data_IF_470325636950
#
_entry.id   IF_470325636950
#
_cell.length_a   1.000
_cell.length_b   1.000
_cell.length_c   1.000
_cell.angle_alpha   90.00
_cell.angle_beta   90.00
_cell.angle_gamma   90.00
#
_symmetry.space_group_name_H-M   'P 1'
#
loop_
_entity.id
_entity.type
_entity.pdbx_description
1 polymer ?
#
# COMPACT_ATOMS: atom_id res chain seq x y z
N UNK A 1 5.10 -14.95 -9.77
CA UNK A 1 3.79 -14.89 -8.58
C UNK A 1 4.62 -14.32 -7.13
N UNK A 2 4.70 -13.41 -6.94
CA UNK A 2 5.49 -12.59 -5.57
C UNK A 2 4.61 -12.25 -4.93
N UNK A 3 4.83 -12.88 -3.94
CA UNK A 3 3.90 -12.95 -2.53
C UNK A 3 4.26 -11.41 -1.87
N UNK A 4 3.29 -10.65 -1.81
CA UNK A 4 3.18 -9.68 -0.76
C UNK A 4 3.09 -9.85 0.50
N UNK A 5 3.99 -9.69 1.11
CA UNK A 5 3.66 -9.90 2.24
C UNK A 5 3.06 -9.05 2.98
N UNK A 6 1.82 -9.25 3.59
CA UNK A 6 1.34 -8.16 4.63
C UNK A 6 2.05 -8.01 5.66
N UNK A 7 1.92 -7.16 6.17
CA UNK A 7 3.31 -6.77 7.54
C UNK A 7 3.11 -6.96 8.76
N UNK A 8 3.08 -8.19 9.24
CA UNK A 8 4.07 -8.92 10.66
C UNK A 8 5.36 -8.37 10.65
N UNK A 9 5.92 -7.34 10.43
CA UNK A 9 7.09 -7.09 11.03
C UNK A 9 7.16 -7.89 12.58
N UNK A 10 7.92 -8.81 12.67
CA UNK A 10 8.56 -9.38 14.10
C UNK A 10 9.35 -8.87 14.62
N UNK A 11 9.34 -7.68 15.43
CA UNK A 11 10.45 -7.20 16.42
C UNK A 11 10.77 -7.92 17.51
N UNK A 12 12.24 -8.56 17.58
CA UNK A 12 12.68 -8.47 19.29
C UNK A 12 12.79 -8.09 19.49
N UNK A 13 12.35 -8.24 21.06
CA UNK A 13 12.59 -6.56 22.33
C UNK A 13 14.26 -6.07 21.82
N UNK A 14 14.53 -4.95 21.38
CA UNK A 14 16.04 -4.73 22.09
C UNK A 14 16.28 -3.18 20.72
N UNK A 15 15.73 -3.20 19.86
CA UNK A 15 16.04 -1.83 19.28
C UNK A 15 15.07 -1.47 17.80
N UNK A 16 13.70 -0.72 18.32
CA UNK A 16 12.85 -1.02 17.23
C UNK A 16 12.96 0.16 16.38
N UNK A 17 13.58 -0.57 15.11
CA UNK A 17 13.41 0.67 13.68
C UNK A 17 12.21 0.72 13.60
N UNK A 18 11.73 1.59 13.93
CA UNK A 18 10.28 2.18 13.97
C UNK A 18 10.43 2.93 12.75
N UNK A 19 10.05 2.07 11.54
CA UNK A 19 9.83 2.57 9.78
C UNK A 19 8.44 3.70 9.68
N UNK A 20 8.58 5.21 9.46
CA UNK A 20 8.02 5.80 9.37
C UNK A 20 8.66 6.87 8.38
N UNK A 21 7.68 7.59 8.13
CA UNK A 21 7.94 8.96 7.15
C UNK A 21 9.24 9.24 7.13
N UNK A 22 10.03 9.70 8.06
CA UNK A 22 11.28 10.18 7.83
C UNK A 22 12.22 9.47 7.80
N UNK A 23 11.91 7.85 8.43
CA UNK A 23 12.96 6.68 7.84
C UNK A 23 13.03 6.63 6.38
N UNK A 24 11.90 6.77 6.42
CA UNK A 24 11.66 6.40 4.13
C UNK A 24 12.29 7.19 3.61
N UNK A 25 11.85 8.54 3.88
CA UNK A 25 12.70 9.57 3.31
C UNK A 25 14.25 9.47 3.59
N UNK A 26 14.97 9.28 4.76
CA UNK A 26 16.54 8.69 4.90
C UNK A 26 16.71 7.88 3.87
N UNK A 27 15.88 6.35 3.57
CA UNK A 27 15.97 5.49 2.54
C UNK A 27 15.81 6.08 1.19
N UNK A 28 15.94 7.05 1.25
CA UNK A 28 15.37 7.61 -0.64
C UNK A 28 14.15 7.26 -0.55
N UNK A 29 13.25 7.44 -0.30
CA UNK A 29 11.80 7.79 -0.84
C UNK A 29 11.47 8.89 -1.26
N UNK A 30 10.65 9.26 -2.55
CA UNK A 30 10.12 10.29 -2.62
C UNK A 30 8.55 10.37 -2.82
N UNK A 31 8.00 11.19 -3.30
CA UNK A 31 6.54 11.70 -4.03
C UNK A 31 6.10 11.68 -2.30
N UNK A 32 5.62 11.36 -1.15
CA UNK A 32 4.74 11.78 0.06
C UNK A 32 3.18 12.48 -0.51
N UNK A 33 2.79 11.87 -1.45
CA UNK A 33 1.28 12.49 -1.62
C UNK A 33 0.55 11.82 -1.33
N UNK A 34 -0.56 12.26 -0.89
CA UNK A 34 -2.06 11.79 -0.43
C UNK A 34 -2.75 10.84 -1.62
N UNK A 35 -3.66 10.02 -2.15
CA UNK A 35 -4.19 9.64 -2.81
C UNK A 35 -4.94 10.53 -3.65
N UNK A 36 -5.30 11.17 -3.02
CA UNK A 36 -6.71 12.60 -3.62
C UNK A 36 -5.44 13.45 -4.57
N UNK A 37 -4.33 14.08 -3.80
CA UNK A 37 -3.71 14.87 -4.66
C UNK A 37 -2.68 14.16 -5.26
N UNK A 38 -2.78 13.37 -5.78
CA UNK A 38 -1.75 12.24 -6.89
C UNK A 38 -1.45 12.26 -7.98
N UNK A 39 -1.09 13.19 -8.82
CA UNK A 39 -0.76 13.35 -9.91
C UNK A 39 -0.17 11.41 -10.59
N UNK A 40 -0.86 10.79 -11.25
CA UNK A 40 -0.29 9.78 -11.72
C UNK A 40 1.05 9.26 -12.60
N UNK A 41 1.17 10.75 -13.55
CA UNK A 41 1.80 10.83 -14.38
C UNK A 41 3.66 11.43 -13.41
N UNK A 42 3.73 11.89 -12.39
CA UNK A 42 4.69 12.41 -11.50
C UNK A 42 5.43 10.97 -10.95
N UNK A 43 4.65 10.22 -10.95
CA UNK A 43 5.40 8.92 -10.54
C UNK A 43 6.47 8.35 -11.47
N UNK A 44 7.77 7.81 -11.07
CA UNK A 44 8.76 7.31 -12.22
C UNK A 44 7.97 6.36 -12.67
N UNK A 45 8.40 5.76 -14.19
CA UNK A 45 8.65 4.69 -14.64
C UNK A 45 9.46 3.40 -14.34
N UNK A 46 10.50 3.41 -13.70
CA UNK A 46 11.54 2.60 -13.46
C UNK A 46 10.95 1.54 -12.04
N UNK A 47 11.58 0.26 -12.27
CA UNK A 47 11.35 -0.64 -10.97
C UNK A 47 11.43 -0.25 -9.62
N UNK A 48 11.17 -0.27 -8.92
CA UNK A 48 11.13 -0.16 -7.09
C UNK A 48 10.56 -0.64 -6.09
N UNK A 49 10.24 -0.17 -5.17
CA UNK A 49 8.96 -0.16 -3.97
C UNK A 49 8.48 1.09 -3.49
N UNK A 50 6.84 0.80 -3.25
CA UNK A 50 6.66 1.87 -2.90
C UNK A 50 5.54 1.76 -1.65
N UNK A 51 5.13 2.59 -0.86
CA UNK A 51 4.57 2.40 0.84
C UNK A 51 3.34 3.47 0.68
N UNK A 52 2.70 2.83 1.23
CA UNK A 52 1.53 3.47 2.22
C UNK A 52 1.93 3.50 3.49
N UNK A 53 1.38 5.15 3.65
CA UNK A 53 2.07 5.83 5.29
C UNK A 53 0.49 6.08 5.43
N UNK A 54 0.23 6.22 7.13
CA UNK A 54 -1.23 7.03 7.27
C UNK A 54 -0.55 8.52 8.05
N UNK A 55 -1.27 9.46 7.46
CA UNK A 55 -1.11 10.61 8.00
C UNK A 55 -1.13 10.87 9.56
N UNK A 56 -0.29 11.48 10.34
CA UNK A 56 -0.43 11.94 11.65
C UNK A 56 -2.08 11.48 12.07
N UNK A 57 -1.68 11.76 13.57
CA UNK A 57 -2.93 11.12 13.88
C UNK A 57 -4.37 10.14 13.29
N UNK A 58 -3.91 9.47 12.11
CA UNK A 58 -4.87 8.77 11.51
C UNK A 58 -5.42 7.66 12.48
N UNK A 59 -6.92 7.92 13.14
CA UNK A 59 -7.41 6.56 13.32
C UNK A 59 -8.13 5.43 12.23
N UNK A 60 -7.51 4.34 12.60
CA UNK A 60 -8.29 3.25 11.48
C UNK A 60 -9.75 3.31 12.00
N UNK A 61 -10.65 3.04 11.22
CA UNK A 61 -12.07 3.05 11.02
C UNK A 61 -12.00 2.27 9.35
N UNK A 62 -13.17 0.93 9.94
CA UNK A 62 -13.10 -0.05 9.00
C UNK A 62 -14.37 -0.01 8.18
N UNK A 63 -14.71 0.07 7.28
CA UNK A 63 -15.84 -0.15 6.18
C UNK A 63 -16.36 -1.55 6.27
N UNK A 64 -17.58 -1.89 6.08
CA UNK A 64 -18.21 -3.29 6.36
C UNK A 64 -18.29 -3.94 5.00
N UNK A 65 -18.11 -3.16 4.01
CA UNK A 65 -17.85 -3.54 2.52
C UNK A 65 -16.69 -3.17 1.77
N UNK A 66 -15.85 -3.49 1.54
CA UNK A 66 -14.01 -2.93 0.99
C UNK A 66 -14.72 -2.78 -0.54
N UNK A 67 -13.59 -1.29 -0.47
CA UNK A 67 -14.06 -0.46 -1.86
C UNK A 67 -13.21 -1.36 -3.22
N UNK A 68 -12.39 -2.37 -2.72
CA UNK A 68 -11.64 -3.07 -3.46
C UNK A 68 -11.83 -4.16 -4.78
N UNK A 69 -11.63 -3.81 -5.61
CA UNK A 69 -11.91 -4.47 -6.90
C UNK A 69 -12.66 -6.14 -6.82
N UNK A 70 -13.67 -6.94 -7.46
CA UNK A 70 -13.31 -8.43 -7.35
C UNK A 70 -12.09 -9.41 -8.04
N UNK A 71 -11.66 -10.26 -7.07
CA UNK A 71 -10.00 -10.93 -7.76
C UNK A 71 -10.80 -12.16 -8.25
N UNK A 72 -10.72 -13.00 -9.30
CA UNK A 72 -11.04 -14.21 -9.69
C UNK A 72 -12.24 -14.81 -8.95
N UNK A 73 -13.18 -13.85 -8.96
CA UNK A 73 -14.69 -14.26 -8.45
C UNK A 73 -14.78 -13.87 -6.62
N UNK A 74 -13.62 -13.80 -6.33
CA UNK A 74 -13.35 -13.55 -4.92
C UNK A 74 -14.08 -12.13 -3.97
N UNK A 75 -14.79 -11.75 -3.31
CA UNK A 75 -15.08 -10.51 -2.58
C UNK A 75 -13.85 -10.38 -1.59
N UNK A 76 -13.10 -8.81 -1.74
CA UNK A 76 -12.15 -8.61 -1.07
C UNK A 76 -12.84 -7.85 0.49
N UNK A 77 -13.92 -7.81 0.88
CA UNK A 77 -14.26 -7.49 2.08
C UNK A 77 -14.02 -8.67 3.02
N UNK A 78 -13.26 -8.52 4.35
CA UNK A 78 -13.54 -8.82 5.46
C UNK A 78 -14.16 -8.70 6.56
N UNK A 79 -14.55 -9.52 7.27
CA UNK A 79 -15.45 -9.19 8.29
C UNK A 79 -14.43 -8.52 9.75
N UNK A 80 -15.26 -7.97 10.32
CA UNK A 80 -14.46 -6.56 11.37
C UNK A 80 -13.26 -7.58 12.30
N UNK A 81 -13.47 -8.37 12.88
CA UNK A 81 -12.52 -9.60 13.47
C UNK A 81 -11.07 -9.59 12.81
N UNK A 82 -11.35 -10.11 11.25
CA UNK A 82 -10.38 -10.63 10.69
C UNK A 82 -9.56 -9.58 10.24
N UNK A 83 -10.38 -8.16 10.27
CA UNK A 83 -8.93 -6.98 9.27
C UNK A 83 -8.54 -6.35 10.82
N UNK A 84 -8.77 -6.54 12.01
CA UNK A 84 -8.99 -6.21 13.44
C UNK A 84 -7.25 -6.96 13.32
N UNK A 85 -7.45 -8.09 13.35
CA UNK A 85 -6.44 -9.30 13.62
C UNK A 85 -5.24 -8.89 13.07
N UNK A 86 -4.98 -7.99 11.42
CA UNK A 86 -3.71 -8.04 10.92
C UNK A 86 -3.44 -6.53 11.10
N UNK A 87 -4.28 -5.42 11.83
CA UNK A 87 -3.88 -4.91 12.15
C UNK A 87 -2.57 -4.35 13.44
N UNK A 88 -1.98 -3.41 12.98
CA UNK A 88 -0.68 -3.40 14.15
C UNK A 88 -0.86 -1.72 14.78
N UNK A 89 -1.17 -1.61 15.94
CA UNK A 89 -1.33 -0.46 16.36
C UNK A 89 0.17 0.66 16.62
N UNK A 90 0.10 1.29 16.14
CA UNK A 90 1.14 2.41 16.13
C UNK A 90 1.83 2.34 14.37
N UNK A 91 1.15 1.50 13.94
CA UNK A 91 1.63 1.51 12.13
C UNK A 91 2.16 2.56 11.76
N UNK A 92 3.14 3.08 11.45
CA UNK A 92 3.05 4.38 10.00
C UNK A 92 2.92 4.16 8.72
N UNK A 93 3.25 3.11 8.49
CA UNK A 93 3.14 2.09 7.10
C UNK A 93 2.37 1.48 7.20
N UNK A 94 1.50 1.05 6.57
CA UNK A 94 0.13 0.12 6.54
C UNK A 94 0.80 -0.78 5.59
N UNK A 95 1.31 -0.28 4.54
CA UNK A 95 1.43 -1.37 3.12
C UNK A 95 2.68 -1.26 2.68
N UNK A 96 3.32 -1.98 1.73
CA UNK A 96 4.75 -1.95 1.24
C UNK A 96 4.60 -2.72 -0.40
N UNK A 97 4.50 -2.15 -1.38
CA UNK A 97 4.60 -3.05 -2.78
C UNK A 97 5.28 -3.27 -3.43
N UNK A 98 5.80 -4.07 -4.28
CA UNK A 98 6.74 -3.76 -5.05
C UNK A 98 6.45 -3.26 -6.72
N UNK A 99 7.48 -2.99 -7.55
CA UNK A 99 7.13 -2.84 -8.69
C UNK A 99 8.57 -3.19 -9.55
N UNK A 100 8.21 -4.80 -10.58
CA UNK A 100 9.26 -4.62 -10.93
C UNK A 100 8.61 -5.11 -12.82
N UNK A 101 9.92 -5.03 -13.20
CA UNK A 101 9.03 -4.98 -14.60
C UNK A 101 8.68 -5.68 -15.95
N UNK A 102 7.99 -6.59 -15.04
CA UNK A 102 7.13 -7.84 -15.80
C UNK A 102 7.65 -8.17 -16.93
N UNK A 103 6.76 -9.32 -17.11
CA UNK A 103 6.97 -10.30 -18.00
C UNK A 103 7.87 -9.89 -19.60
N UNK A 104 7.32 -8.33 -19.80
CA UNK A 104 7.79 -7.74 -21.11
C UNK A 104 8.83 -6.95 -20.80
N UNK A 105 9.27 -6.58 -19.63
CA UNK A 105 10.34 -5.16 -19.30
C UNK A 105 9.70 -4.45 -20.03
N UNK A 106 8.04 -4.07 -19.39
CA UNK A 106 7.76 -2.43 -19.89
C UNK A 106 7.11 -1.98 -18.09
N UNK A 107 7.19 -2.51 -17.23
CA UNK A 107 6.13 -1.81 -16.20
C UNK A 107 6.87 -1.60 -15.12
N UNK A 108 6.55 -1.08 -14.06
CA UNK A 108 7.31 -0.24 -12.78
C UNK A 108 6.66 0.36 -11.78
N UNK A 109 7.11 1.20 -11.30
CA UNK A 109 6.31 1.94 -10.09
C UNK A 109 5.12 2.49 -10.69
N UNK A 110 4.99 3.82 -11.78
CA UNK A 110 3.78 3.98 -12.30
C UNK A 110 2.64 3.19 -12.57
N UNK A 111 2.92 1.95 -13.23
CA UNK A 111 2.29 1.02 -13.72
C UNK A 111 1.42 0.05 -12.12
N UNK A 112 2.19 -0.05 -11.11
CA UNK A 112 1.87 -1.05 -10.04
C UNK A 112 1.10 0.07 -9.20
N UNK A 113 1.05 1.15 -8.87
CA UNK A 113 0.93 2.58 -8.12
C UNK A 113 -0.88 2.74 -9.01
N UNK A 114 -0.52 2.60 -10.65
CA UNK A 114 -1.37 2.81 -11.02
C UNK A 114 -2.83 1.66 -10.37
N UNK A 115 -2.23 0.48 -10.65
CA UNK A 115 -3.17 -0.44 -10.65
C UNK A 115 -3.46 -0.87 -9.22
N UNK A 116 -2.80 -0.59 -8.16
CA UNK A 116 -2.87 -0.29 -6.94
C UNK A 116 -4.41 0.46 -6.53
N UNK A 117 -4.44 1.78 -6.94
CA UNK A 117 -5.01 2.92 -6.69
C UNK A 117 -6.89 2.37 -7.51
N UNK A 118 -6.67 1.85 -8.97
CA UNK A 118 -7.81 1.19 -9.52
C UNK A 118 -8.24 0.09 -8.84
N UNK A 119 -7.57 -0.66 -8.14
CA UNK A 119 -8.11 -1.89 -7.09
C UNK A 119 -9.05 -1.53 -6.42
N UNK A 120 -8.69 -0.24 -5.66
CA UNK A 120 -9.38 0.97 -4.87
C UNK A 120 -10.54 1.25 -5.64
N UNK A 121 -10.68 1.73 -6.27
CA UNK A 121 -11.53 1.92 -7.46
C UNK A 121 -13.00 1.05 -7.84
N UNK A 122 -12.87 0.09 -6.93
CA UNK A 122 -13.63 -1.12 -8.08
C UNK A 122 -13.08 -1.79 -8.47
N UNK A 123 -11.93 -1.86 -9.76
CA UNK A 123 -11.36 -2.51 -10.87
C UNK A 123 -10.92 -4.13 -10.60
N UNK A 124 -10.42 -4.68 -11.14
CA UNK A 124 -10.52 -6.27 -10.69
C UNK A 124 -8.87 -5.68 -11.29
N UNK A 125 -8.25 -6.50 -9.95
CA UNK A 125 -6.53 -5.95 -9.91
C UNK A 125 -5.68 -7.61 -10.72
N UNK A 126 -4.73 -7.16 -11.24
CA UNK A 126 -3.75 -8.16 -11.37
C UNK A 126 -3.23 -9.23 -9.79
N UNK A 127 -3.25 -8.45 -8.80
CA UNK A 127 -2.95 -9.20 -7.70
C UNK A 127 -3.60 -9.23 -6.94
N UNK A 128 -3.73 -10.42 -5.26
CA UNK A 128 -4.61 -9.68 -4.59
C UNK A 128 -4.29 -8.70 -3.13
N UNK A 129 -2.73 -8.24 -3.16
CA UNK A 129 -1.78 -8.01 -2.13
C UNK A 129 -2.72 -6.51 -2.00
N UNK A 130 -2.73 -6.21 -0.78
CA UNK A 130 -3.11 -4.50 -0.71
C UNK A 130 -4.91 -4.27 -0.50
N UNK A 131 -5.38 -5.39 -0.33
CA UNK A 131 -7.13 -5.13 -0.25
C UNK A 131 -7.10 -5.00 0.84
N UNK A 132 -6.66 -4.90 2.06
CA UNK A 132 -6.82 -4.12 3.84
C UNK A 132 -6.99 -2.88 3.09
N UNK A 133 -6.28 -2.24 3.04
CA UNK A 133 -6.15 -0.58 2.73
C UNK A 133 -7.43 -0.18 1.95
N UNK A 134 -8.19 -0.90 1.25
CA UNK A 134 -9.24 -0.71 0.54
C UNK A 134 -10.35 -0.94 1.86
N UNK A 135 -10.57 -1.54 2.77
CA UNK A 135 -11.42 -1.64 3.73
C UNK A 135 -11.55 -0.64 4.65
N UNK A 136 -10.24 0.13 4.76
CA UNK A 136 -10.02 1.63 5.33
C UNK A 136 -11.15 3.30 5.25
N UNK A 137 -11.53 3.38 6.17
CA UNK A 137 -12.14 5.20 6.08
C UNK A 137 -11.54 5.47 5.75
N UNK A 138 -11.79 7.00 5.11
CA UNK A 138 -10.69 8.09 4.82
C UNK A 138 -9.37 7.65 3.98
N UNK A 139 -9.62 6.61 3.19
CA UNK A 139 -8.23 6.11 2.06
C UNK A 139 -7.28 7.37 1.08
N UNK A 140 -8.34 8.53 1.17
CA UNK A 140 -8.05 9.38 -0.19
C UNK A 140 -7.43 10.35 0.59
N UNK A 141 -6.66 10.26 2.49
CA UNK A 141 -5.83 10.96 3.33
C UNK A 141 -4.68 10.25 2.85
N UNK A 142 -4.90 8.68 2.77
CA UNK A 142 -3.51 7.91 2.55
C UNK A 142 -2.23 8.57 2.14
N UNK A 143 -0.62 8.58 2.51
CA UNK A 143 -0.33 8.80 1.53
C UNK A 143 1.02 7.74 0.71
N UNK A 144 1.21 7.87 -0.52
CA UNK A 144 2.17 7.34 -1.02
C UNK A 144 3.39 7.80 -1.26
N UNK A 145 4.27 6.95 -0.87
CA UNK A 145 5.49 7.12 -0.92
C UNK A 145 6.32 6.10 -2.11
N UNK A 146 7.41 6.02 -2.71
CA UNK A 146 7.69 5.37 -4.05
C UNK A 146 9.56 6.02 -4.14
N UNK A 147 10.50 4.52 -3.78
CA UNK A 147 11.41 4.84 -4.37
C UNK A 147 12.43 4.02 -5.47
N UNK A 148 12.84 4.58 -6.50
CA UNK A 148 13.11 3.57 -7.62
C UNK A 148 14.64 2.80 -7.14
N UNK A 149 14.29 1.45 -7.57
CA UNK A 149 15.46 0.16 -7.66
C UNK A 149 15.69 -0.79 -8.48
N UNK A 150 16.92 -0.43 -8.89
CA UNK A 150 17.28 -1.04 -10.21
C UNK A 150 17.15 -2.79 -9.99
#
# INVERSE_FOLDING_TARGET
MGRGKLLRFSTRPGNVFRMNRKTLKSDGFAGFRTFDSLEIMRVPQGTGVFAVLRPNEFEPHFLKISRAGTFKKKNPTLPAEAILAEWVDGADILYVGKAGPGSKGNRGLRNQIKEFLDFGRGLPPGHWDGRLIWQLTHTDELIIAWKEVP
#
